data_IF_024091739570
#
_entry.id   IF_024091739570
#
_cell.length_a   1.000
_cell.length_b   1.000
_cell.length_c   1.000
_cell.angle_alpha   90.00
_cell.angle_beta   90.00
_cell.angle_gamma   90.00
#
_symmetry.space_group_name_H-M   'P 1'
#
loop_
_entity.id
_entity.type
_entity.pdbx_description
1 polymer ?
#
# COMPACT_ATOMS: atom_id res chain seq x y z
N UNK A 1 36.18 -29.18 -15.24
CA UNK A 1 36.08 -27.91 -14.85
C UNK A 1 34.95 -27.08 -14.80
N UNK A 2 34.47 -26.80 -13.24
CA UNK A 2 33.30 -26.25 -13.05
C UNK A 2 33.02 -24.43 -13.40
N UNK A 3 32.41 -24.40 -14.08
CA UNK A 3 32.13 -23.04 -14.50
C UNK A 3 31.11 -22.26 -13.63
N UNK A 4 31.48 -21.33 -12.36
CA UNK A 4 30.90 -20.95 -11.37
C UNK A 4 29.88 -19.45 -12.47
N UNK A 5 29.10 -19.51 -12.55
CA UNK A 5 28.54 -18.41 -13.37
C UNK A 5 28.03 -17.27 -11.59
N UNK A 6 28.89 -16.72 -11.28
CA UNK A 6 28.58 -15.53 -10.86
C UNK A 6 27.62 -14.23 -10.71
N UNK A 7 26.51 -14.56 -10.65
CA UNK A 7 25.49 -13.65 -10.88
C UNK A 7 25.57 -12.41 -10.32
N UNK A 8 26.43 -11.22 -10.20
CA UNK A 8 26.21 -9.82 -9.45
C UNK A 8 24.94 -9.52 -9.73
N UNK A 9 24.30 -9.72 -8.55
CA UNK A 9 22.85 -8.74 -8.54
C UNK A 9 23.38 -7.26 -8.18
N UNK A 10 22.95 -6.29 -9.48
CA UNK A 10 23.03 -5.27 -8.99
C UNK A 10 22.17 -4.39 -8.33
N UNK A 11 22.58 -4.36 -6.75
CA UNK A 11 22.21 -3.54 -5.78
C UNK A 11 21.77 -2.12 -6.39
N UNK A 12 20.67 -1.48 -6.70
CA UNK A 12 20.53 -0.18 -7.02
C UNK A 12 20.20 0.27 -5.63
N UNK A 13 21.36 0.48 -5.23
CA UNK A 13 21.29 2.14 -4.30
C UNK A 13 20.96 2.93 -4.62
N UNK A 14 19.60 3.59 -4.12
CA UNK A 14 18.76 4.40 -4.36
C UNK A 14 19.10 5.16 -2.74
N UNK A 15 19.93 6.14 -3.68
CA UNK A 15 20.66 7.38 -2.42
C UNK A 15 19.39 8.52 -2.39
N UNK A 16 19.78 8.21 -0.62
CA UNK A 16 18.46 9.37 -0.02
C UNK A 16 18.05 10.83 -0.70
N UNK A 17 17.39 11.23 -0.57
CA UNK A 17 16.79 12.19 -1.54
C UNK A 17 15.51 12.86 -2.47
N UNK A 18 14.47 11.95 -2.00
CA UNK A 18 13.38 12.21 -2.31
C UNK A 18 12.60 12.51 -0.57
N UNK A 19 12.47 13.78 -0.38
CA UNK A 19 11.71 14.26 0.55
C UNK A 19 10.04 14.13 -0.17
N UNK A 20 10.13 12.55 0.50
CA UNK A 20 8.71 12.58 -0.10
C UNK A 20 7.43 13.40 1.12
N UNK A 21 6.77 14.10 0.62
CA UNK A 21 5.51 14.89 1.71
C UNK A 21 4.86 13.92 1.83
N UNK A 22 4.98 14.10 3.65
CA UNK A 22 4.12 12.77 4.09
C UNK A 22 2.62 13.48 3.71
N UNK A 23 2.70 13.20 2.69
CA UNK A 23 1.07 13.09 2.22
C UNK A 23 0.17 12.42 2.78
N UNK A 24 -1.03 13.00 3.45
CA UNK A 24 -2.16 12.00 4.35
C UNK A 24 -2.17 11.22 2.97
N UNK A 25 -2.28 10.21 3.78
CA UNK A 25 -3.14 9.18 2.84
C UNK A 25 -4.82 9.62 2.15
N UNK A 26 -4.63 9.48 0.72
CA UNK A 26 -5.86 9.72 0.28
C UNK A 26 -7.32 8.78 0.75
N UNK A 27 -7.76 8.97 1.26
CA UNK A 27 -9.23 8.06 2.22
C UNK A 27 -10.17 8.44 1.07
N UNK A 28 -10.65 7.69 0.09
CA UNK A 28 -11.97 8.06 -0.77
C UNK A 28 -13.24 7.35 -0.32
N UNK A 29 -12.97 6.75 1.17
CA UNK A 29 -14.23 6.08 1.72
C UNK A 29 -13.88 5.33 3.21
N UNK A 30 -14.54 3.89 3.12
CA UNK A 30 -14.84 3.14 3.91
C UNK A 30 -15.13 2.19 4.02
N UNK A 31 -14.66 1.02 4.28
CA UNK A 31 -15.35 -0.66 4.04
C UNK A 31 -16.46 -0.38 5.01
N UNK A 32 -17.54 -0.88 4.87
CA UNK A 32 -18.84 -0.91 5.63
C UNK A 32 -18.61 -2.63 6.16
N UNK A 33 -18.64 -3.28 5.74
CA UNK A 33 -18.75 -4.86 5.99
C UNK A 33 -17.98 -6.06 5.03
N UNK A 34 -17.51 -6.82 5.53
CA UNK A 34 -16.90 -7.61 4.54
C UNK A 34 -17.74 -8.27 3.34
N UNK A 35 -18.91 -8.70 4.20
CA UNK A 35 -20.04 -9.42 3.51
C UNK A 35 -20.33 -8.49 2.29
N UNK A 36 -20.72 -7.01 2.29
CA UNK A 36 -20.57 -6.41 0.56
C UNK A 36 -19.91 -6.23 -0.56
N UNK A 37 -18.52 -6.58 0.22
CA UNK A 37 -17.24 -6.92 -0.85
C UNK A 37 -17.83 -8.14 -1.17
N UNK A 38 -17.85 -8.73 -0.39
CA UNK A 38 -17.96 -10.42 -1.31
C UNK A 38 -19.39 -10.17 -1.62
N UNK A 39 -20.65 -9.75 -1.61
CA UNK A 39 -21.55 -9.25 -2.53
C UNK A 39 -21.55 -8.95 -4.01
N UNK A 40 -20.22 -8.14 -3.91
CA UNK A 40 -19.68 -7.28 -5.25
C UNK A 40 -18.68 -8.71 -5.89
N UNK A 41 -18.77 -10.00 -5.51
CA UNK A 41 -17.87 -10.56 -6.12
C UNK A 41 -16.23 -10.76 -5.18
N UNK A 42 -15.66 -10.28 -3.89
CA UNK A 42 -14.64 -9.74 -3.71
C UNK A 42 -14.69 -11.74 -2.81
N UNK A 43 -13.30 -11.65 -2.68
CA UNK A 43 -12.92 -13.04 -1.97
C UNK A 43 -11.16 -12.48 -1.42
N UNK A 44 -10.71 -13.79 -0.64
CA UNK A 44 -9.51 -13.16 -0.13
C UNK A 44 -9.04 -14.01 -1.07
N UNK A 45 -7.38 -13.28 -1.59
CA UNK A 45 -6.31 -14.09 -2.03
C UNK A 45 -5.36 -14.87 -1.33
N UNK A 46 -5.69 -14.83 -0.31
CA UNK A 46 -4.13 -15.36 1.40
C UNK A 46 -5.10 -16.76 1.85
N UNK A 47 -6.59 -16.86 1.66
CA UNK A 47 -7.06 -17.98 2.37
C UNK A 47 -7.55 -17.48 3.51
N UNK A 48 -7.69 -16.27 4.17
CA UNK A 48 -7.91 -16.13 5.41
C UNK A 48 -9.62 -15.82 5.47
N UNK A 49 -10.19 -16.27 6.48
CA UNK A 49 -11.25 -16.58 6.61
C UNK A 49 -12.61 -15.07 6.92
N UNK A 50 -13.71 -15.51 6.64
CA UNK A 50 -14.47 -14.43 6.23
C UNK A 50 -14.48 -13.69 7.74
N UNK A 51 -14.71 -14.68 8.87
CA UNK A 51 -14.57 -14.09 10.06
C UNK A 51 -13.54 -13.06 10.58
N UNK A 52 -12.41 -13.52 9.77
CA UNK A 52 -11.23 -12.36 9.94
C UNK A 52 -10.84 -11.97 9.16
N UNK A 53 -11.57 -11.60 8.10
CA UNK A 53 -11.83 -10.36 7.11
C UNK A 53 -12.98 -9.41 7.41
N UNK A 54 -13.98 -9.71 8.04
CA UNK A 54 -15.48 -9.08 8.20
C UNK A 54 -14.61 -8.01 9.99
N UNK A 55 -14.34 -8.76 10.31
CA UNK A 55 -13.56 -7.99 12.18
C UNK A 55 -12.15 -7.26 11.53
N UNK A 56 -11.33 -7.44 10.68
CA UNK A 56 -10.31 -6.36 10.31
C UNK A 56 -10.69 -5.51 9.12
N UNK A 57 -11.65 -5.88 7.90
CA UNK A 57 -11.98 -4.59 7.27
C UNK A 57 -13.22 -4.24 7.78
N UNK A 58 -13.82 -4.19 8.38
CA UNK A 58 -14.71 -3.76 9.59
C UNK A 58 -14.08 -2.26 9.70
N UNK A 59 -15.00 -1.26 8.54
CA UNK A 59 -14.47 0.33 8.98
C UNK A 59 -13.48 0.69 8.28
N UNK A 60 -12.42 -0.29 7.77
CA UNK A 60 -11.26 -0.29 7.07
C UNK A 60 -11.60 0.84 6.12
N UNK A 61 -10.16 1.97 6.16
CA UNK A 61 -10.28 3.36 5.19
C UNK A 61 -9.77 2.34 3.97
N UNK A 62 -10.27 3.26 2.76
CA UNK A 62 -10.70 2.57 1.41
C UNK A 62 -9.78 4.17 0.26
N UNK A 63 -8.38 3.64 0.40
CA UNK A 63 -7.25 4.33 -0.13
C UNK A 63 -7.26 4.42 -1.42
N UNK A 64 -7.47 5.44 -1.95
CA UNK A 64 -6.74 5.65 -3.60
C UNK A 64 -7.96 4.41 -4.62
N UNK A 65 -8.90 4.42 -4.04
CA UNK A 65 -9.71 3.25 -5.02
C UNK A 65 -10.35 4.54 -6.20
N UNK A 66 -9.77 5.08 -7.38
CA UNK A 66 -10.38 5.63 -8.26
C UNK A 66 -10.12 4.96 -9.93
N UNK A 67 -11.38 5.37 -10.61
CA UNK A 67 -11.63 4.49 -11.98
C UNK A 67 -10.44 4.06 -12.32
N UNK A 68 -9.51 4.74 -12.36
CA UNK A 68 -8.01 4.56 -13.72
C UNK A 68 -7.23 3.58 -12.53
N UNK A 69 -7.39 3.60 -11.19
CA UNK A 69 -6.36 2.50 -10.64
C UNK A 69 -6.41 0.84 -10.44
N UNK A 70 -6.09 0.28 -11.38
CA UNK A 70 -5.93 -1.35 -10.82
C UNK A 70 -6.23 -1.74 -9.97
N UNK A 71 -5.66 -1.30 -8.45
CA UNK A 71 -5.82 -1.68 -7.25
C UNK A 71 -6.23 -0.46 -6.31
N UNK A 72 -6.45 -0.94 -5.11
CA UNK A 72 -6.47 0.05 -4.26
C UNK A 72 -5.95 -0.39 -2.97
N UNK A 73 -5.77 0.09 -1.96
CA UNK A 73 -5.29 0.06 -0.28
C UNK A 73 -6.48 -0.22 0.34
N UNK A 74 -6.52 -0.62 1.42
CA UNK A 74 -7.94 -0.93 2.54
C UNK A 74 -6.69 -0.88 3.97
N UNK A 75 -6.88 0.04 4.56
CA UNK A 75 -6.24 0.36 5.86
C UNK A 75 -7.30 0.01 7.03
N UNK A 76 -6.70 -1.27 8.03
CA UNK A 76 -7.38 -1.47 8.91
C UNK A 76 -8.20 -0.22 10.53
N UNK A 77 -8.85 -0.08 10.72
CA UNK A 77 -9.56 0.66 11.16
C UNK A 77 -8.14 1.18 12.43
N UNK A 78 -7.97 2.69 12.60
CA UNK A 78 -6.90 2.60 13.65
C UNK A 78 -5.65 2.62 13.73
N UNK A 79 -5.52 2.76 11.97
CA UNK A 79 -3.70 2.60 11.81
C UNK A 79 -3.21 1.63 11.45
N UNK A 80 -3.81 0.38 11.82
CA UNK A 80 -3.64 -0.94 11.53
C UNK A 80 -2.99 -1.45 10.32
N UNK A 81 -3.44 -2.73 10.04
CA UNK A 81 -2.55 -3.49 8.97
C UNK A 81 -2.64 -3.40 7.17
N UNK A 82 -2.22 -3.20 6.74
CA UNK A 82 -2.89 -2.89 4.82
C UNK A 82 -3.02 -4.15 4.16
N UNK A 83 -3.62 -3.90 3.59
CA UNK A 83 -4.43 -4.97 2.64
C UNK A 83 -4.25 -4.49 1.26
N UNK A 84 -4.01 -5.14 0.18
CA UNK A 84 -4.33 -4.76 -1.31
C UNK A 84 -5.73 -4.81 -1.99
N UNK A 85 -6.06 -4.57 -2.70
CA UNK A 85 -7.26 -4.69 -3.29
C UNK A 85 -7.50 -4.70 -4.53
N UNK A 86 -7.33 -6.31 -5.33
CA UNK A 86 -6.93 -5.71 -6.90
C UNK A 86 -8.24 -6.13 -7.60
N UNK A 87 -8.43 -5.26 -8.40
CA UNK A 87 -10.13 -4.81 -9.10
C UNK A 87 -10.33 -5.93 -10.45
N UNK A 88 -8.91 -6.19 -10.84
CA UNK A 88 -8.92 -7.27 -12.03
C UNK A 88 -9.78 -8.61 -11.08
N UNK A 89 -9.21 -9.48 -10.57
CA UNK A 89 -9.01 -10.28 -9.86
C UNK A 89 -10.24 -10.66 -8.32
N UNK A 90 -10.88 -9.31 -8.39
CA UNK A 90 -11.45 -9.11 -7.42
C UNK A 90 -11.15 -9.59 -6.03
N UNK A 91 -9.79 -9.71 -5.36
CA UNK A 91 -8.84 -10.29 -4.67
C UNK A 91 -8.16 -9.32 -3.48
N UNK A 92 -8.36 -9.69 -2.11
CA UNK A 92 -7.78 -8.83 -0.81
C UNK A 92 -6.94 -9.47 -0.61
N UNK A 93 -5.77 -9.29 -0.44
CA UNK A 93 -4.62 -9.78 0.58
C UNK A 93 -4.25 -9.29 1.22
N UNK A 94 -3.85 -9.84 2.77
CA UNK A 94 -2.83 -8.64 3.49
C UNK A 94 -1.68 -8.46 2.94
N UNK A 95 -0.69 -7.66 3.13
CA UNK A 95 0.63 -6.92 3.41
C UNK A 95 1.43 -7.58 4.33
N UNK A 96 2.22 -8.01 4.04
CA UNK A 96 3.39 -8.63 4.96
C UNK A 96 4.54 -7.24 5.24
N UNK A 97 4.21 -6.15 6.42
CA UNK A 97 4.88 -5.90 6.28
C UNK A 97 5.27 -5.38 7.22
N UNK A 98 6.99 -4.93 7.87
CA UNK A 98 7.29 -4.69 8.95
C UNK A 98 8.00 -3.41 9.10
N UNK A 99 7.21 -2.52 9.79
CA UNK A 99 8.06 -1.44 10.03
C UNK A 99 8.97 -1.39 11.11
N UNK A 100 10.39 -0.08 11.12
CA UNK A 100 11.29 -0.45 11.79
C UNK A 100 11.27 -0.25 13.44
N UNK A 101 10.40 0.38 13.86
CA UNK A 101 9.55 0.79 15.15
C UNK A 101 8.59 -0.11 15.76
N UNK A 102 8.32 -1.63 14.97
CA UNK A 102 7.21 -2.29 15.24
C UNK A 102 5.89 -1.88 15.42
N UNK A 103 5.30 -0.21 15.14
CA UNK A 103 4.40 0.04 15.20
C UNK A 103 4.03 0.29 13.96
N UNK A 104 2.68 -0.30 13.61
CA UNK A 104 1.88 -0.04 12.19
C UNK A 104 1.31 1.89 12.21
N UNK A 105 1.95 2.04 13.50
CA UNK A 105 0.90 3.62 13.07
C UNK A 105 2.36 4.59 12.41
N UNK A 106 3.16 3.93 12.16
CA UNK A 106 4.49 4.39 11.49
C UNK A 106 4.24 4.56 9.94
N UNK A 107 3.14 3.29 9.50
CA UNK A 107 2.85 3.14 8.31
C UNK A 107 1.75 4.28 7.54
N UNK A 108 2.39 4.68 6.39
CA UNK A 108 1.68 5.57 5.65
C UNK A 108 1.28 5.30 4.36
N UNK A 109 0.87 5.95 3.23
CA UNK A 109 0.66 4.95 1.75
C UNK A 109 0.57 6.78 0.77
N UNK A 110 1.29 6.49 -0.17
CA UNK A 110 0.97 7.50 -1.19
C UNK A 110 0.35 6.78 -2.52
N UNK A 111 -0.76 7.47 -2.97
CA UNK A 111 -0.63 7.01 -4.84
C UNK A 111 0.15 8.51 -5.08
N UNK A 112 0.87 7.90 -6.39
CA UNK A 112 2.02 8.63 -7.08
C UNK A 112 1.34 8.47 -8.36
N UNK A 113 0.25 8.86 -9.01
CA UNK A 113 -0.26 8.89 -9.80
C UNK A 113 0.14 9.85 -11.02
N UNK A 114 1.40 10.97 -10.90
CA UNK A 114 1.51 11.37 -12.13
C UNK A 114 3.11 11.13 -12.59
N UNK A 115 3.26 10.82 -13.76
CA UNK A 115 4.48 9.69 -14.18
C UNK A 115 5.84 11.04 -14.34
N UNK A 116 6.32 11.21 -13.10
CA UNK A 116 7.46 11.77 -13.54
C UNK A 116 8.90 11.07 -14.15
N UNK A 117 8.87 9.90 -15.12
CA UNK A 117 9.41 9.12 -15.73
C UNK A 117 9.49 7.81 -15.06
N UNK A 118 8.91 7.71 -13.84
CA UNK A 118 9.37 6.01 -13.44
C UNK A 118 8.58 5.76 -13.48
N UNK A 119 7.29 6.26 -13.50
CA UNK A 119 5.59 5.42 -13.42
C UNK A 119 4.99 5.62 -12.62
N UNK A 120 3.56 4.89 -12.40
CA UNK A 120 2.74 5.73 -11.47
C UNK A 120 2.62 4.15 -9.95
N UNK A 121 2.86 4.90 -8.83
CA UNK A 121 2.42 3.66 -8.05
C UNK A 121 1.83 4.04 -6.93
N UNK A 122 1.28 2.94 -6.28
CA UNK A 122 0.76 2.51 -4.72
C UNK A 122 2.16 2.31 -3.43
N UNK A 123 2.71 3.32 -2.93
CA UNK A 123 3.90 3.44 -2.29
C UNK A 123 3.63 3.20 -0.85
N UNK A 124 3.96 1.84 -0.24
CA UNK A 124 3.96 2.25 1.57
C UNK A 124 5.16 2.95 2.61
N UNK A 125 5.28 3.28 2.91
CA UNK A 125 6.40 4.05 3.23
C UNK A 125 6.26 3.68 4.95
N UNK A 126 7.28 3.71 6.01
CA UNK A 126 7.59 3.52 6.61
C UNK A 126 8.16 4.79 7.46
N UNK A 127 7.51 5.32 7.95
CA UNK A 127 8.00 6.93 8.40
C UNK A 127 8.94 7.12 9.94
N UNK A 128 8.78 5.79 10.69
CA UNK A 128 9.43 5.34 11.98
C UNK A 128 9.55 6.66 12.65
N UNK A 129 8.15 7.27 12.70
CA UNK A 129 7.76 8.27 13.52
C UNK A 129 7.55 8.10 15.10
N UNK A 130 7.30 6.82 15.56
CA UNK A 130 7.67 6.14 17.12
C UNK A 130 9.61 5.82 17.38
N UNK A 131 10.16 6.30 16.16
CA UNK A 131 11.38 5.84 16.31
C UNK A 131 12.27 7.56 16.85
N UNK A 132 11.44 8.20 15.88
CA UNK A 132 11.81 9.67 15.98
C UNK A 132 11.77 10.53 17.50
N UNK A 133 10.18 10.08 17.81
CA UNK A 133 9.78 10.23 19.34
C UNK A 133 10.60 10.29 20.36
N UNK A 134 11.05 8.64 20.26
CA UNK A 134 12.44 7.99 21.09
C UNK A 134 13.73 8.56 20.86
N UNK A 135 14.06 9.41 19.99
CA UNK A 135 15.53 10.33 20.10
C UNK A 135 16.34 9.23 19.35
N UNK A 136 15.87 7.48 18.64
CA UNK A 136 16.70 7.05 18.34
C UNK A 136 16.55 7.36 16.18
N UNK A 137 17.53 6.53 16.19
CA UNK A 137 18.15 6.89 14.70
C UNK A 137 16.83 7.24 13.38
N UNK A 138 16.33 7.69 12.72
CA UNK A 138 15.15 7.28 12.13
C UNK A 138 15.57 7.72 10.89
N UNK A 139 15.09 7.26 9.30
CA UNK A 139 14.85 7.32 8.35
C UNK A 139 13.40 6.92 7.74
N UNK A 140 12.94 7.91 7.00
CA UNK A 140 12.05 7.32 5.97
C UNK A 140 12.33 5.94 4.79
N UNK A 141 11.14 5.08 4.87
CA UNK A 141 11.86 3.57 4.34
C UNK A 141 10.30 3.30 3.30
N UNK A 142 10.73 3.35 2.32
CA UNK A 142 9.66 2.03 1.28
C UNK A 142 9.55 0.89 1.99
N UNK A 143 8.19 0.45 2.20
CA UNK A 143 8.55 -0.97 2.81
C UNK A 143 8.04 -1.96 1.38
N UNK A 144 6.66 -1.23 0.74
CA UNK A 144 6.53 -1.72 -0.80
C UNK A 144 6.04 -0.66 -1.47
N UNK A 145 6.08 -0.88 -3.12
CA UNK A 145 6.16 -0.08 -4.21
C UNK A 145 4.88 -1.01 -5.28
N UNK A 146 3.86 -0.99 -5.35
CA UNK A 146 2.73 -1.49 -6.26
C UNK A 146 3.05 -0.71 -7.56
N UNK A 147 2.91 -1.31 -8.44
CA UNK A 147 2.74 -0.76 -9.92
C UNK A 147 1.08 -0.41 -10.26
N UNK A 148 0.92 1.40 -10.87
CA UNK A 148 -0.43 1.63 -11.42
C UNK A 148 -0.33 1.95 -12.81
N UNK A 149 -1.76 2.02 -12.53
CA UNK A 149 -2.24 2.98 -14.07
C UNK A 149 -2.25 4.79 -13.11
N UNK A 150 -1.41 5.54 -14.10
CA UNK A 150 -1.45 7.26 -14.04
C UNK A 150 -2.35 7.69 -13.87
N UNK A 151 -2.78 8.56 -13.21
CA UNK A 151 -4.09 9.57 -13.18
C UNK A 151 -4.41 9.84 -15.12
N UNK A 152 -6.02 8.92 -15.23
CA UNK A 152 -7.00 9.76 -16.31
C UNK A 152 -7.24 10.92 -16.14
N UNK A 153 -6.59 12.15 -16.23
CA UNK A 153 -7.28 13.45 -16.06
C UNK A 153 -8.47 13.66 -17.10
N UNK A 154 -9.28 13.06 -17.92
CA UNK A 154 -10.82 12.74 -18.48
C UNK A 154 -11.91 12.30 -17.09
N UNK A 155 -11.20 11.00 -16.19
CA UNK A 155 -12.16 10.07 -15.43
C UNK A 155 -11.94 10.99 -14.30
N UNK A 156 -10.98 11.75 -13.97
CA UNK A 156 -10.46 12.61 -12.89
C UNK A 156 -11.41 13.56 -12.75
N UNK A 157 -11.88 14.55 -13.74
CA UNK A 157 -12.94 15.20 -14.14
C UNK A 157 -14.22 15.30 -14.04
N UNK A 158 -14.10 13.51 -14.56
CA UNK A 158 -16.20 13.27 -13.85
C UNK A 158 -16.25 13.03 -12.47
N UNK A 159 -15.03 13.38 -11.63
CA UNK A 159 -15.35 12.43 -10.23
C UNK A 159 -15.89 14.01 -9.33
#
# INVERSE_FOLDING_TARGET
MKKLLITTALAVSLCAGATFPTSAETVVGTVKFWQYMQADGWKSADGMDNDTLNNTLYQASVIGNYPWTRQFLLRQRGGGAYFLADKKTHTVRKLNLKPASGYYSDLTSVYQGEDQGKGCYFTIIDTQYQLELADEPHSNQILAAFPENCVNKQQQAAL
#
